data_IF_126301672875
#
_entry.id   IF_126301672875
#
_cell.length_a   1.000
_cell.length_b   1.000
_cell.length_c   1.000
_cell.angle_alpha   90.00
_cell.angle_beta   90.00
_cell.angle_gamma   90.00
#
_symmetry.space_group_name_H-M   'P 1'
#
loop_
_entity.id
_entity.type
_entity.pdbx_description
1 polymer ?
#
# COMPACT_ATOMS: atom_id res chain seq x y z
N UNK A 1 -22.89 24.31 -55.56
CA UNK A 1 -23.44 23.11 -54.97
C UNK A 1 -21.29 22.46 -54.42
N UNK A 2 -20.77 23.16 -53.25
CA UNK A 2 -19.63 22.23 -52.85
C UNK A 2 -20.00 21.03 -52.28
N UNK A 3 -18.58 19.99 -52.83
CA UNK A 3 -18.52 18.99 -52.58
C UNK A 3 -18.25 18.51 -51.14
N UNK A 4 -19.22 17.98 -50.30
CA UNK A 4 -18.98 17.53 -49.09
C UNK A 4 -17.68 16.49 -48.94
N UNK A 5 -16.26 16.95 -48.88
CA UNK A 5 -15.34 16.28 -48.22
C UNK A 5 -15.55 15.21 -46.97
N UNK A 6 -15.91 13.57 -48.05
CA UNK A 6 -15.80 12.58 -47.00
C UNK A 6 -14.85 12.43 -46.24
N UNK A 7 -14.42 13.01 -45.26
CA UNK A 7 -13.96 13.17 -43.75
C UNK A 7 -14.32 11.55 -43.26
N UNK A 8 -13.38 10.37 -43.95
CA UNK A 8 -13.28 9.19 -43.06
C UNK A 8 -12.55 9.23 -41.61
N UNK A 9 -13.02 9.60 -40.91
CA UNK A 9 -12.81 9.29 -39.46
C UNK A 9 -12.53 7.86 -39.52
N UNK A 10 -11.30 7.23 -39.84
CA UNK A 10 -10.73 6.10 -39.36
C UNK A 10 -10.31 6.12 -37.72
N UNK A 11 -11.29 5.57 -36.78
CA UNK A 11 -11.10 5.24 -35.88
C UNK A 11 -9.22 5.27 -35.69
N UNK A 12 -8.46 5.82 -35.39
CA UNK A 12 -7.06 4.96 -35.10
C UNK A 12 -8.09 4.27 -33.57
N UNK A 13 -7.92 2.98 -33.22
CA UNK A 13 -7.84 1.75 -32.32
C UNK A 13 -7.00 2.51 -31.18
N UNK A 14 -7.21 3.63 -30.71
CA UNK A 14 -6.23 3.82 -29.43
C UNK A 14 -6.76 3.28 -28.45
N UNK A 15 -5.36 2.12 -27.88
CA UNK A 15 -5.64 1.89 -26.40
C UNK A 15 -6.55 2.64 -25.66
N UNK A 16 -7.43 2.31 -25.65
CA UNK A 16 -7.97 2.98 -24.05
C UNK A 16 -8.00 3.29 -22.83
N UNK A 17 -6.48 3.10 -22.85
CA UNK A 17 -5.89 3.19 -21.62
C UNK A 17 -6.41 4.42 -20.58
N UNK A 18 -7.44 5.35 -20.80
CA UNK A 18 -7.70 6.65 -20.04
C UNK A 18 -8.98 6.01 -19.98
N UNK A 19 -9.68 4.82 -20.59
CA UNK A 19 -11.02 4.85 -19.90
C UNK A 19 -10.67 3.48 -19.10
N UNK A 20 -10.36 2.57 -19.27
CA UNK A 20 -10.12 1.53 -18.16
C UNK A 20 -9.68 2.14 -16.80
N UNK A 21 -8.40 3.35 -16.87
CA UNK A 21 -7.63 3.92 -15.52
C UNK A 21 -9.68 4.82 -14.90
N UNK A 22 -9.96 5.23 -15.91
CA UNK A 22 -11.08 5.61 -15.41
C UNK A 22 -12.02 4.82 -14.49
N UNK A 23 -12.40 3.55 -15.39
CA UNK A 23 -13.08 2.47 -14.57
C UNK A 23 -12.92 1.84 -13.42
N UNK A 24 -11.50 2.01 -12.84
CA UNK A 24 -11.23 1.49 -12.06
C UNK A 24 -11.21 2.20 -10.99
N UNK A 25 -11.16 3.53 -11.36
CA UNK A 25 -11.21 4.86 -10.74
C UNK A 25 -12.82 4.71 -9.72
N UNK A 26 -13.30 4.44 -10.58
CA UNK A 26 -15.11 4.64 -10.01
C UNK A 26 -15.14 3.29 -9.38
N UNK A 27 -14.58 2.13 -9.48
CA UNK A 27 -14.79 1.18 -9.18
C UNK A 27 -14.58 1.30 -7.73
N UNK A 28 -13.44 1.74 -7.27
CA UNK A 28 -12.95 2.29 -6.19
C UNK A 28 -13.94 3.15 -5.16
N UNK A 29 -15.22 4.01 -5.75
CA UNK A 29 -16.10 3.94 -5.15
C UNK A 29 -17.15 3.37 -4.76
N UNK A 30 -17.57 2.10 -5.50
CA UNK A 30 -18.76 0.97 -5.18
C UNK A 30 -18.68 0.67 -3.96
N UNK A 31 -17.67 0.20 -3.07
CA UNK A 31 -17.91 -0.19 -1.94
C UNK A 31 -18.48 0.51 -1.09
N UNK A 32 -18.75 2.14 -0.94
CA UNK A 32 -18.75 2.78 -0.06
C UNK A 32 -20.29 3.23 -0.60
N UNK A 33 -20.73 3.23 -1.70
CA UNK A 33 -22.02 3.73 -2.37
C UNK A 33 -22.98 1.95 -1.68
N UNK A 34 -22.54 0.74 -1.80
CA UNK A 34 -23.02 -0.19 -1.21
C UNK A 34 -23.62 -0.18 0.18
N UNK A 35 -22.40 -0.24 0.73
CA UNK A 35 -22.68 0.50 2.33
C UNK A 35 -24.32 1.20 2.52
N UNK A 36 -24.28 2.40 1.91
CA UNK A 36 -25.89 3.04 2.11
C UNK A 36 -26.88 1.75 1.52
N UNK A 37 -26.38 1.45 0.37
CA UNK A 37 -27.57 0.43 0.00
C UNK A 37 -27.97 -0.95 0.92
N UNK A 38 -27.06 -1.19 1.76
CA UNK A 38 -27.00 -2.42 2.43
C UNK A 38 -27.76 -2.17 3.85
N UNK A 39 -27.19 -1.05 4.35
CA UNK A 39 -27.68 -0.20 5.52
C UNK A 39 -29.18 -0.64 6.03
N UNK A 40 -29.99 -0.82 5.14
CA UNK A 40 -31.36 -1.26 5.47
C UNK A 40 -31.94 -2.64 5.85
N UNK A 41 -30.80 -3.64 5.71
CA UNK A 41 -30.78 -5.33 6.06
C UNK A 41 -30.19 -5.14 7.07
N UNK A 42 -29.83 -4.02 8.01
CA UNK A 42 -29.20 -4.24 9.35
C UNK A 42 -30.40 -3.93 10.14
N UNK A 43 -30.75 -5.03 11.35
CA UNK A 43 -31.71 -5.16 11.95
C UNK A 43 -31.71 -4.32 13.58
N UNK A 44 -30.16 -4.37 13.67
CA UNK A 44 -30.05 -3.71 15.22
C UNK A 44 -30.00 -2.45 15.47
N UNK A 45 -30.09 -1.43 14.56
CA UNK A 45 -30.30 -0.19 14.15
C UNK A 45 -31.36 0.25 13.19
N UNK A 46 -31.65 1.94 13.37
CA UNK A 46 -32.49 2.32 12.40
C UNK A 46 -31.47 2.95 11.37
N UNK A 47 -30.55 2.10 10.97
CA UNK A 47 -29.36 2.25 9.94
C UNK A 47 -29.40 3.66 9.06
N UNK A 48 -31.03 3.80 8.47
CA UNK A 48 -31.59 4.94 7.65
C UNK A 48 -30.84 6.13 8.18
N UNK A 49 -31.15 6.79 9.80
CA UNK A 49 -30.31 7.75 10.38
C UNK A 49 -28.71 7.98 9.74
N UNK A 50 -27.95 7.09 9.25
CA UNK A 50 -27.00 6.99 8.94
C UNK A 50 -26.14 7.39 7.80
N UNK A 51 -25.40 8.11 7.20
CA UNK A 51 -24.93 8.45 5.62
C UNK A 51 -23.92 7.44 5.84
N UNK A 52 -24.26 6.15 5.36
CA UNK A 52 -23.12 5.46 5.63
C UNK A 52 -21.49 5.83 4.33
N UNK A 53 -21.55 6.14 3.84
CA UNK A 53 -20.82 6.69 2.72
C UNK A 53 -19.94 7.66 3.14
N UNK A 54 -20.09 8.56 3.94
CA UNK A 54 -19.32 9.68 5.19
C UNK A 54 -18.93 9.10 5.78
N UNK A 55 -19.33 8.28 6.73
CA UNK A 55 -18.62 7.78 7.95
C UNK A 55 -17.48 6.64 7.28
N UNK A 56 -17.77 6.19 6.41
CA UNK A 56 -16.45 5.02 5.32
C UNK A 56 -15.30 6.15 4.99
N UNK A 57 -15.84 6.93 4.27
CA UNK A 57 -14.69 8.51 4.04
C UNK A 57 -14.10 8.79 5.13
N UNK A 58 -14.76 9.00 6.48
CA UNK A 58 -14.30 9.08 7.42
C UNK A 58 -13.27 8.17 8.33
N UNK A 59 -13.79 7.55 7.88
CA UNK A 59 -13.10 6.09 8.95
C UNK A 59 -11.48 6.13 8.10
N UNK A 60 -11.46 5.93 6.46
CA UNK A 60 -10.45 6.38 5.87
C UNK A 60 -9.48 7.07 6.06
N UNK A 61 -10.35 8.79 6.19
CA UNK A 61 -9.26 9.47 6.82
C UNK A 61 -9.34 9.33 8.12
N UNK A 62 -9.33 8.70 9.30
CA UNK A 62 -8.97 8.26 10.56
C UNK A 62 -7.67 7.60 10.00
N UNK A 63 -7.77 6.38 9.33
CA UNK A 63 -6.83 5.13 9.39
C UNK A 63 -5.66 5.89 8.06
N UNK A 64 -5.98 6.57 7.78
CA UNK A 64 -4.99 7.47 6.98
C UNK A 64 -4.26 8.88 7.54
N UNK A 65 -4.94 9.29 8.86
CA UNK A 65 -4.07 10.03 9.40
C UNK A 65 -3.18 9.39 10.98
N UNK A 66 -4.04 8.01 11.24
CA UNK A 66 -3.23 7.44 12.11
C UNK A 66 -2.05 6.41 11.94
N UNK A 67 -1.80 6.13 10.83
CA UNK A 67 -0.79 5.31 10.09
C UNK A 67 0.32 6.53 9.84
N UNK A 68 1.71 5.84 10.39
CA UNK A 68 2.69 6.08 9.94
C UNK A 68 3.29 5.78 9.28
N UNK A 69 4.60 5.13 9.21
CA UNK A 69 5.63 5.51 7.90
C UNK A 69 5.86 3.81 8.41
N UNK A 70 5.81 3.69 9.66
CA UNK A 70 6.40 2.09 10.58
C UNK A 70 5.56 1.57 10.78
N UNK A 71 4.16 2.54 12.07
CA UNK A 71 3.24 1.55 12.82
C UNK A 71 1.98 2.01 11.53
N UNK A 72 1.04 0.99 11.65
CA UNK A 72 -0.73 1.00 11.33
C UNK A 72 -1.33 1.84 12.04
N UNK A 73 -2.69 2.18 11.69
CA UNK A 73 -3.63 2.31 12.88
C UNK A 73 -3.79 1.63 13.89
N UNK A 74 -3.92 2.06 14.87
CA UNK A 74 -4.89 1.38 15.92
C UNK A 74 -6.20 1.09 15.76
N UNK A 75 -6.54 -0.37 15.66
CA UNK A 75 -8.15 -0.06 15.52
C UNK A 75 -8.84 -0.37 16.25
N UNK A 76 -8.85 -0.08 17.69
CA UNK A 76 -9.56 0.74 18.76
C UNK A 76 -9.22 2.05 18.53
N UNK A 77 -8.20 2.68 18.36
CA UNK A 77 -7.72 4.47 18.13
C UNK A 77 -8.96 5.02 17.20
N UNK A 78 -8.90 4.50 16.10
CA UNK A 78 -9.72 4.30 14.48
C UNK A 78 -11.31 4.43 14.96
N UNK A 79 -11.68 3.44 15.78
CA UNK A 79 -13.11 3.21 16.16
C UNK A 79 -13.25 4.45 17.31
N UNK A 80 -12.96 4.79 18.36
CA UNK A 80 -13.25 5.76 19.38
C UNK A 80 -13.21 7.04 18.15
N UNK A 81 -12.50 7.20 17.26
CA UNK A 81 -12.59 8.52 16.56
C UNK A 81 -13.82 8.28 15.66
N UNK A 82 -13.99 7.51 15.26
CA UNK A 82 -14.86 7.30 13.86
C UNK A 82 -16.45 7.36 14.66
N UNK A 83 -16.47 6.70 15.93
CA UNK A 83 -17.98 6.87 17.03
C UNK A 83 -18.49 8.13 16.84
N UNK A 84 -17.28 8.68 17.64
CA UNK A 84 -17.34 10.24 17.97
C UNK A 84 -17.71 11.05 16.41
N UNK A 85 -17.97 11.03 15.31
CA UNK A 85 -18.21 11.20 14.07
C UNK A 85 -19.40 10.58 13.83
N UNK A 86 -19.69 9.17 14.22
CA UNK A 86 -21.46 8.90 14.22
C UNK A 86 -22.38 9.12 14.77
N UNK A 87 -22.01 9.54 16.21
CA UNK A 87 -22.60 10.29 17.19
C UNK A 87 -23.33 11.58 16.61
N UNK A 88 -22.45 12.44 15.86
CA UNK A 88 -22.64 13.62 15.30
C UNK A 88 -24.13 13.49 13.91
N UNK A 89 -24.15 12.80 13.50
CA UNK A 89 -25.29 12.33 12.22
C UNK A 89 -26.14 11.85 13.58
N UNK A 90 -26.40 11.15 14.02
CA UNK A 90 -27.46 10.71 15.01
C UNK A 90 -27.36 11.00 16.76
N UNK A 91 -27.06 11.99 17.08
CA UNK A 91 -26.97 12.48 18.65
C UNK A 91 -27.88 11.75 19.51
N UNK A 92 -29.50 11.58 19.06
CA UNK A 92 -30.20 11.35 19.89
C UNK A 92 -30.11 9.49 19.80
N UNK A 93 -29.18 8.51 19.34
CA UNK A 93 -29.13 6.99 19.70
C UNK A 93 -28.23 6.75 20.57
N UNK A 94 -28.19 5.41 21.03
CA UNK A 94 -27.12 5.17 21.86
C UNK A 94 -26.01 4.84 21.63
N UNK A 95 -25.00 5.35 22.29
CA UNK A 95 -23.19 5.12 21.82
C UNK A 95 -23.09 3.89 21.76
N UNK A 96 -23.52 2.63 22.02
CA UNK A 96 -23.27 1.44 21.48
C UNK A 96 -23.64 1.24 20.73
N UNK A 97 -25.21 1.94 19.91
CA UNK A 97 -25.53 2.00 18.24
C UNK A 97 -24.18 3.02 17.94
N UNK A 98 -23.91 3.99 18.07
CA UNK A 98 -22.76 4.25 17.62
C UNK A 98 -21.60 3.64 17.22
N UNK A 99 -21.07 2.98 18.29
CA UNK A 99 -19.90 1.97 18.33
C UNK A 99 -19.84 0.64 17.65
N UNK A 100 -21.50 0.23 17.27
CA UNK A 100 -21.75 -0.96 16.65
C UNK A 100 -21.51 -0.47 14.89
N UNK A 101 -22.34 0.71 14.32
CA UNK A 101 -21.83 1.14 13.21
C UNK A 101 -20.61 1.57 12.91
N UNK A 102 -19.81 2.49 13.48
CA UNK A 102 -18.42 2.40 13.52
C UNK A 102 -17.70 1.12 13.16
N UNK A 103 -17.63 0.27 14.03
CA UNK A 103 -17.71 -1.12 13.36
C UNK A 103 -18.00 -1.91 12.58
N UNK A 104 -19.07 -2.02 12.21
CA UNK A 104 -20.06 -2.23 10.72
C UNK A 104 -19.05 -1.80 9.79
N UNK A 105 -18.78 -0.40 9.57
CA UNK A 105 -18.46 0.67 8.83
C UNK A 105 -17.11 -0.16 8.07
N UNK A 106 -15.90 0.08 9.37
CA UNK A 106 -14.87 -0.52 9.47
C UNK A 106 -14.56 -2.15 8.66
N UNK A 107 -15.75 -2.73 9.57
CA UNK A 107 -15.35 -4.26 9.29
C UNK A 107 -15.77 -4.55 7.55
N UNK A 108 -16.83 -3.78 7.29
CA UNK A 108 -17.27 -3.58 5.22
C UNK A 108 -15.72 -3.08 4.94
N UNK A 109 -15.32 -2.12 5.67
CA UNK A 109 -14.28 -1.73 4.31
C UNK A 109 -12.66 -2.34 4.19
N UNK A 110 -12.25 -3.62 5.78
CA UNK A 110 -11.86 -4.50 5.29
C UNK A 110 -11.83 -5.91 4.66
N UNK A 111 -13.56 -5.73 4.53
CA UNK A 111 -14.12 -6.77 3.44
C UNK A 111 -14.10 -8.05 4.14
N UNK A 112 -14.32 -7.79 5.54
CA UNK A 112 -14.10 -9.13 6.33
C UNK A 112 -15.49 -10.53 5.87
N UNK A 113 -16.17 -10.13 4.73
CA UNK A 113 -16.77 -11.47 4.12
C UNK A 113 -16.02 -12.48 3.40
N UNK A 114 -15.32 -12.14 2.77
CA UNK A 114 -14.09 -12.36 1.82
C UNK A 114 -13.51 -12.98 2.13
N UNK A 115 -12.91 -13.62 1.81
CA UNK A 115 -11.54 -15.06 2.02
C UNK A 115 -9.75 -13.90 1.88
N UNK A 116 -10.13 -13.48 0.70
CA UNK A 116 -8.89 -12.53 0.03
C UNK A 116 -8.92 -11.46 1.06
N UNK A 117 -9.96 -11.21 1.18
CA UNK A 117 -10.33 -9.62 1.94
C UNK A 117 -10.13 -8.59 1.27
N UNK A 118 -10.58 -8.87 -0.19
CA UNK A 118 -10.52 -8.00 -1.32
C UNK A 118 -12.20 -7.64 -2.42
N UNK A 119 -11.85 -6.54 -3.03
CA UNK A 119 -12.99 -6.02 -3.93
C UNK A 119 -12.64 -6.49 -5.15
N UNK A 120 -13.51 -7.19 -5.67
CA UNK A 120 -13.47 -7.77 -7.39
C UNK A 120 -14.36 -6.98 -8.02
N UNK A 121 -14.37 -6.05 -9.03
CA UNK A 121 -14.85 -5.31 -10.11
C UNK A 121 -14.46 -5.64 -12.11
N UNK A 122 -15.46 -6.10 -12.30
CA UNK A 122 -15.41 -6.30 -13.85
C UNK A 122 -14.87 -4.85 -14.40
N UNK A 123 -14.02 -4.86 -15.44
CA UNK A 123 -13.41 -3.49 -15.94
C UNK A 123 -13.52 -3.62 -17.65
N UNK A 124 -13.96 -3.09 -18.66
CA UNK A 124 -13.76 -3.12 -20.14
C UNK A 124 -12.37 -2.74 -20.31
N UNK A 125 -11.44 -3.44 -20.86
CA UNK A 125 -10.06 -3.02 -22.07
C UNK A 125 -10.38 -3.35 -23.27
N UNK A 126 -9.96 -2.61 -24.41
CA UNK A 126 -9.62 -2.57 -25.69
C UNK A 126 -8.18 -3.07 -25.78
N UNK A 127 -7.91 -4.32 -26.51
CA UNK A 127 -6.11 -4.64 -26.40
C UNK A 127 -5.31 -3.70 -27.92
N UNK A 128 -4.25 -3.68 -27.95
CA UNK A 128 -3.67 -3.39 -29.27
C UNK A 128 -4.05 -4.20 -30.59
N UNK A 129 -4.76 -4.92 -30.39
CA UNK A 129 -5.44 -5.82 -31.61
C UNK A 129 -6.93 -4.66 -32.00
N UNK A 130 -7.61 -4.54 -31.32
CA UNK A 130 -8.69 -3.55 -30.95
C UNK A 130 -9.79 -4.87 -30.46
N UNK A 131 -9.41 -5.36 -29.93
CA UNK A 131 -10.43 -6.48 -29.07
C UNK A 131 -10.74 -6.18 -27.39
N UNK A 132 -11.76 -6.16 -27.45
CA UNK A 132 -12.44 -5.98 -26.27
C UNK A 132 -12.50 -6.48 -25.16
N UNK A 133 -11.81 -7.05 -24.69
CA UNK A 133 -11.95 -7.50 -23.28
C UNK A 133 -12.72 -7.51 -22.21
N UNK A 134 -12.91 -8.37 -21.05
CA UNK A 134 -13.27 -7.86 -19.31
C UNK A 134 -12.86 -8.56 -18.62
N UNK A 135 -11.99 -7.66 -17.75
CA UNK A 135 -10.83 -7.99 -16.42
C UNK A 135 -11.51 -7.85 -15.51
N UNK A 136 -10.99 -8.50 -14.36
CA UNK A 136 -11.20 -8.06 -12.96
C UNK A 136 -10.14 -7.43 -12.52
N UNK A 137 -10.87 -6.28 -11.47
CA UNK A 137 -9.85 -5.42 -10.82
C UNK A 137 -10.04 -5.70 -9.52
N UNK A 138 -9.08 -6.35 -8.81
CA UNK A 138 -8.66 -6.77 -7.64
C UNK A 138 -8.07 -5.93 -6.79
N UNK A 139 -9.00 -4.98 -5.62
CA UNK A 139 -8.36 -4.05 -4.78
C UNK A 139 -8.88 -4.03 -3.14
N UNK A 140 -7.85 -3.50 -2.58
CA UNK A 140 -8.69 -3.21 -1.41
C UNK A 140 -8.91 -1.74 -1.14
N UNK A 141 -9.10 -1.42 0.30
CA UNK A 141 -9.42 -0.16 0.75
C UNK A 141 -8.92 -0.01 2.16
N UNK A 142 -9.13 -1.14 3.27
CA UNK A 142 -8.69 -0.81 4.54
C UNK A 142 -8.05 -2.07 4.44
N UNK A 143 -6.49 -2.34 4.98
CA UNK A 143 -5.93 -3.55 4.73
C UNK A 143 -5.62 -3.61 6.15
N UNK A 144 -5.99 -4.84 6.80
CA UNK A 144 -5.42 -5.90 8.75
C UNK A 144 -4.34 -6.06 8.61
N UNK A 145 -3.20 -5.70 9.25
CA UNK A 145 -2.29 -6.48 9.07
C UNK A 145 -1.61 -7.05 10.69
N UNK A 146 -0.57 -7.58 10.83
CA UNK A 146 0.07 -8.31 12.05
C UNK A 146 1.60 -7.50 11.73
N UNK A 147 1.95 -6.66 13.37
CA UNK A 147 3.50 -6.72 13.44
C UNK A 147 4.24 -7.96 13.88
N UNK A 148 5.67 -7.61 13.96
CA UNK A 148 6.38 -8.32 14.77
C UNK A 148 5.80 -9.00 15.93
N UNK A 149 5.35 -7.67 16.60
CA UNK A 149 4.64 -8.16 18.39
C UNK A 149 3.16 -9.12 17.62
N UNK A 150 2.72 -8.82 17.55
CA UNK A 150 1.15 -9.89 16.97
C UNK A 150 0.21 -9.00 17.23
N UNK A 151 0.21 -7.64 16.99
CA UNK A 151 -0.49 -6.80 17.21
C UNK A 151 -1.10 -6.06 16.07
N UNK A 152 -2.44 -6.49 15.72
CA UNK A 152 -3.19 -6.14 14.79
C UNK A 152 -3.38 -4.45 14.45
N UNK A 153 -2.85 -3.70 13.56
CA UNK A 153 -2.81 -2.93 12.73
C UNK A 153 -3.60 -2.19 11.17
N UNK A 154 -4.22 -1.19 10.92
CA UNK A 154 -4.91 -1.13 10.03
C UNK A 154 -4.02 -0.02 8.69
N UNK A 155 -3.98 -0.33 7.93
CA UNK A 155 -3.63 0.49 7.00
C UNK A 155 -4.71 0.98 5.55
N UNK A 156 -4.29 2.12 5.15
CA UNK A 156 -5.52 2.57 4.34
C UNK A 156 -4.56 2.20 2.63
N UNK A 157 -5.25 1.86 1.76
CA UNK A 157 -4.51 1.10 0.52
C UNK A 157 -4.14 2.52 -0.57
N UNK A 158 -4.04 2.50 -1.63
CA UNK A 158 -3.77 3.83 -2.86
C UNK A 158 -4.89 3.92 -2.79
N UNK A 159 -5.78 2.68 -3.14
CA UNK A 159 -7.32 3.25 -3.99
C UNK A 159 -7.85 3.75 -2.96
N UNK A 160 -7.83 3.25 -1.63
CA UNK A 160 -8.35 4.25 -0.65
C UNK A 160 -8.41 5.72 -0.35
N UNK A 161 -7.02 6.20 -0.63
CA UNK A 161 -6.33 7.19 -0.51
C UNK A 161 -6.83 7.82 -1.58
N UNK A 162 -6.62 7.29 -3.05
CA UNK A 162 -7.02 8.02 -4.01
C UNK A 162 -8.58 8.91 -4.01
N UNK A 163 -9.65 7.79 -3.58
CA UNK A 163 -10.93 8.07 -3.30
C UNK A 163 -11.00 9.36 -2.19
N UNK A 164 -10.30 9.64 -1.68
CA UNK A 164 -9.99 10.90 -0.56
C UNK A 164 -9.86 12.46 -1.54
N UNK A 165 -8.95 12.09 -1.96
CA UNK A 165 -8.24 13.39 -2.47
C UNK A 165 -9.28 13.50 -3.87
N UNK A 166 -9.92 13.12 -4.21
CA UNK A 166 -10.95 12.80 -5.67
C UNK A 166 -10.03 12.85 -6.54
N UNK A 167 -8.71 11.88 -6.73
CA UNK A 167 -8.06 12.20 -7.82
C UNK A 167 -7.77 11.10 -8.80
N UNK A 168 -9.79 10.78 -8.86
CA UNK A 168 -9.56 9.30 -9.53
C UNK A 168 -9.30 10.04 -10.99
N UNK A 169 -9.11 10.55 -11.63
CA UNK A 169 -8.62 11.07 -13.11
C UNK A 169 -7.21 11.70 -13.42
N UNK A 170 -6.90 12.56 -12.70
CA UNK A 170 -5.82 13.54 -12.76
C UNK A 170 -4.54 12.96 -12.55
N UNK A 171 -3.75 13.35 -13.35
CA UNK A 171 -2.26 13.50 -13.43
C UNK A 171 -1.69 14.65 -12.17
N UNK A 172 -1.55 13.68 -11.38
CA UNK A 172 -0.92 13.78 -10.25
C UNK A 172 0.07 15.30 -9.91
N UNK A 173 0.76 15.05 -10.71
CA UNK A 173 2.00 15.47 -10.89
C UNK A 173 1.98 17.51 -12.13
N UNK A 174 1.22 17.48 -12.55
CA UNK A 174 0.66 18.71 -13.30
C UNK A 174 -0.33 19.79 -12.24
N UNK A 175 -1.10 18.88 -11.50
CA UNK A 175 -1.84 19.49 -10.13
C UNK A 175 -1.22 19.81 -9.27
N UNK A 176 -0.07 19.17 -8.80
CA UNK A 176 0.86 19.52 -7.66
C UNK A 176 1.51 20.90 -7.91
N UNK A 177 2.49 21.18 -8.71
CA UNK A 177 2.80 22.43 -9.13
C UNK A 177 1.97 23.68 -8.99
N UNK A 178 0.80 23.69 -9.25
CA UNK A 178 -0.29 24.52 -9.45
C UNK A 178 -0.47 25.05 -7.96
N UNK A 179 -1.09 23.51 -7.29
CA UNK A 179 -1.52 23.80 -5.65
C UNK A 179 -0.46 24.05 -4.84
N UNK A 180 1.24 23.92 -5.00
CA UNK A 180 2.18 24.96 -3.95
C UNK A 180 2.26 25.87 -4.18
N UNK A 181 2.05 26.22 -5.52
CA UNK A 181 2.13 27.98 -5.48
C UNK A 181 0.80 28.75 -5.36
N UNK A 182 0.05 27.93 -5.34
CA UNK A 182 -1.18 28.68 -4.82
C UNK A 182 -1.75 28.18 -3.16
N UNK A 183 -0.62 27.48 -2.90
CA UNK A 183 -0.90 27.64 -0.99
C UNK A 183 0.23 28.55 -0.44
N UNK A 184 1.51 29.22 -0.74
CA UNK A 184 2.03 30.00 -0.66
C UNK A 184 1.42 31.14 -0.87
N UNK A 185 0.75 31.90 -1.75
CA UNK A 185 0.23 32.29 -1.97
C UNK A 185 -1.28 32.71 -1.08
N UNK A 186 -2.01 31.48 -1.14
CA UNK A 186 -2.84 31.45 -0.04
C UNK A 186 -3.08 32.06 1.48
N UNK A 187 -1.41 31.31 2.00
CA UNK A 187 -1.17 32.05 3.49
C UNK A 187 -0.93 33.32 3.47
N UNK A 188 0.12 33.73 2.60
CA UNK A 188 0.39 35.53 2.21
C UNK A 188 -1.06 36.14 2.22
N UNK A 189 -1.58 35.58 1.56
CA UNK A 189 -3.29 36.61 1.55
C UNK A 189 -4.16 35.90 2.61
N UNK A 190 -3.72 35.29 4.11
CA UNK A 190 -4.75 34.91 4.95
C UNK A 190 -5.98 34.05 5.18
N UNK A 191 -5.80 33.56 3.48
CA UNK A 191 -7.08 32.44 3.59
C UNK A 191 -7.13 31.07 3.80
N UNK A 192 -7.14 30.99 5.10
CA UNK A 192 -6.27 29.64 5.61
C UNK A 192 -7.84 28.70 5.60
N UNK A 193 -9.08 28.76 5.20
CA UNK A 193 -9.64 27.81 5.28
C UNK A 193 -9.40 26.97 3.30
N UNK A 194 -9.03 27.87 2.86
CA UNK A 194 -8.26 26.98 1.43
C UNK A 194 -7.25 26.40 1.90
N UNK A 195 -6.26 27.38 2.15
CA UNK A 195 -5.07 26.82 2.16
C UNK A 195 -5.13 25.76 3.04
N UNK A 196 -6.00 25.13 4.43
CA UNK A 196 -6.37 24.11 5.05
C UNK A 196 -6.78 22.79 3.97
N UNK A 197 -7.33 22.94 2.65
CA UNK A 197 -7.90 22.05 2.20
C UNK A 197 -6.73 21.53 1.52
N UNK A 198 -5.99 22.17 0.83
CA UNK A 198 -4.00 22.10 -0.09
C UNK A 198 -3.62 21.65 0.75
N UNK A 199 -3.38 21.84 2.10
CA UNK A 199 -2.65 21.46 2.97
C UNK A 199 -2.89 19.34 3.46
N UNK A 200 -4.49 19.22 3.55
CA UNK A 200 -4.85 17.84 3.69
C UNK A 200 -4.75 17.23 2.36
N UNK A 201 -4.77 17.75 0.79
CA UNK A 201 -4.39 17.35 0.04
C UNK A 201 -2.86 16.51 -0.28
N UNK A 202 -2.14 17.68 0.36
CA UNK A 202 -0.99 16.98 0.00
C UNK A 202 0.02 16.41 1.12
N UNK A 203 -0.91 16.06 2.24
CA UNK A 203 -0.64 15.23 3.39
C UNK A 203 -0.96 13.85 3.27
N UNK A 204 -2.11 14.19 2.37
CA UNK A 204 -2.58 12.51 1.50
C UNK A 204 -1.37 11.41 0.83
N UNK A 205 -0.95 12.76 -0.45
CA UNK A 205 0.09 12.48 -0.87
C UNK A 205 1.61 12.44 -0.19
N UNK A 206 2.00 12.57 1.35
CA UNK A 206 3.09 12.06 1.31
C UNK A 206 2.50 10.33 2.15
N UNK A 207 1.40 10.51 2.59
CA UNK A 207 1.49 9.09 2.80
C UNK A 207 1.34 7.94 2.35
N UNK A 208 0.65 7.86 0.45
CA UNK A 208 0.88 7.51 -0.39
C UNK A 208 2.26 7.23 -0.87
N UNK A 209 3.44 8.37 -1.12
CA UNK A 209 4.92 7.97 -1.15
C UNK A 209 5.27 6.57 -0.30
N UNK A 210 4.87 7.01 1.45
CA UNK A 210 5.04 6.29 2.30
C UNK A 210 4.72 4.78 1.83
N UNK A 211 3.36 4.68 1.50
CA UNK A 211 3.02 3.50 1.08
C UNK A 211 3.54 2.73 0.27
N UNK A 212 3.38 3.19 -1.28
CA UNK A 212 4.18 3.09 -2.36
C UNK A 212 5.85 2.25 -1.82
N UNK A 213 6.40 3.29 -0.94
CA UNK A 213 7.82 2.82 -0.94
C UNK A 213 7.68 1.38 -0.16
N UNK A 214 6.97 1.16 1.04
CA UNK A 214 6.95 0.58 2.01
C UNK A 214 6.56 -0.50 1.19
N UNK A 215 5.60 -0.98 0.35
CA UNK A 215 5.26 -1.82 -0.57
C UNK A 215 7.09 -2.27 -1.31
N UNK A 216 7.73 -1.34 -1.65
CA UNK A 216 9.19 -1.90 -2.42
C UNK A 216 9.86 -2.27 -1.95
N UNK A 217 10.34 -1.60 -0.12
CA UNK A 217 11.09 -2.23 0.88
C UNK A 217 10.54 -3.74 1.16
N UNK A 218 9.24 -3.90 1.53
CA UNK A 218 8.43 -5.07 1.87
C UNK A 218 8.98 -6.36 0.51
N UNK A 219 8.57 -5.90 -0.46
CA UNK A 219 9.19 -6.89 -1.50
C UNK A 219 11.00 -7.16 -1.83
N UNK A 220 11.27 -5.83 -1.49
CA UNK A 220 12.80 -6.73 -1.41
C UNK A 220 13.35 -7.11 -0.34
N UNK A 221 12.74 -7.27 0.70
CA UNK A 221 12.71 -8.24 1.90
C UNK A 221 12.67 -9.61 1.76
N UNK A 222 11.27 -9.73 0.72
CA UNK A 222 11.30 -11.20 0.25
C UNK A 222 12.07 -11.97 -0.82
N UNK A 223 12.35 -10.93 -1.95
CA UNK A 223 13.38 -10.91 -2.92
C UNK A 223 13.57 -9.76 -3.22
N UNK A 224 15.22 -9.55 -3.37
CA UNK A 224 15.95 -8.62 -3.92
C UNK A 224 16.21 -8.49 -5.44
N UNK A 225 15.61 -9.34 -5.71
CA UNK A 225 15.50 -9.16 -7.42
C UNK A 225 14.04 -8.86 -8.17
N UNK A 226 12.89 -9.00 -7.55
CA UNK A 226 11.48 -8.71 -7.77
C UNK A 226 11.86 -7.52 -7.90
N UNK A 227 12.23 -6.51 -7.62
CA UNK A 227 12.35 -4.94 -7.10
C UNK A 227 13.71 -4.28 -8.26
N UNK A 228 12.79 -3.39 -8.99
CA UNK A 228 13.83 -2.47 -9.72
C UNK A 228 14.44 -1.27 -9.22
N UNK A 229 15.85 -1.62 -8.24
CA UNK A 229 16.66 -0.70 -7.43
C UNK A 229 17.39 0.03 -8.69
N UNK A 230 17.55 -0.33 -9.76
CA UNK A 230 18.64 0.30 -10.76
C UNK A 230 17.85 1.70 -11.04
N UNK A 231 16.55 1.77 -11.28
CA UNK A 231 16.07 2.79 -12.01
C UNK A 231 14.85 2.93 -11.20
N UNK A 232 13.65 1.94 -11.35
CA UNK A 232 12.81 2.72 -10.59
C UNK A 232 12.43 3.27 -9.36
N UNK A 233 12.84 2.52 -8.30
CA UNK A 233 12.80 2.79 -7.03
C UNK A 233 14.29 3.66 -6.48
N UNK A 234 14.72 4.46 -6.83
CA UNK A 234 15.84 5.41 -7.17
C UNK A 234 14.97 6.65 -7.69
N UNK A 235 14.24 6.93 -8.69
CA UNK A 235 13.35 8.02 -8.89
C UNK A 235 12.26 7.77 -8.17
N UNK A 236 11.69 6.81 -7.74
CA UNK A 236 10.48 7.20 -6.45
C UNK A 236 10.98 7.69 -5.31
N UNK A 237 11.89 7.08 -5.24
CA UNK A 237 12.64 7.65 -3.71
C UNK A 237 13.04 8.99 -3.47
N UNK A 238 13.63 9.68 -4.70
CA UNK A 238 13.91 10.81 -4.81
C UNK A 238 12.98 11.58 -5.33
N UNK A 239 11.79 11.53 -5.88
CA UNK A 239 10.31 11.94 -5.93
C UNK A 239 10.02 12.32 -4.42
N UNK A 240 9.78 11.25 -4.14
CA UNK A 240 9.44 11.20 -2.37
C UNK A 240 10.06 12.12 -1.72
N UNK A 241 11.18 12.23 -1.53
CA UNK A 241 12.37 12.71 -0.75
C UNK A 241 12.49 14.40 -0.98
N UNK A 242 12.29 14.58 -2.47
CA UNK A 242 12.17 16.25 -2.81
C UNK A 242 10.38 16.65 -2.46
N UNK A 243 9.87 15.97 -2.41
CA UNK A 243 8.30 16.44 -2.33
C UNK A 243 8.49 16.46 -0.50
N UNK A 244 8.59 15.26 0.31
CA UNK A 244 8.79 15.81 1.72
C UNK A 244 9.61 16.92 1.98
N UNK A 245 10.68 17.61 1.55
CA UNK A 245 11.64 18.41 2.38
C UNK A 245 10.55 19.83 1.67
N UNK A 246 9.34 19.41 0.47
CA UNK A 246 9.38 20.90 0.31
C UNK A 246 7.72 21.09 1.31
N UNK A 247 7.01 19.99 1.72
CA UNK A 247 6.23 19.85 2.83
C UNK A 247 6.94 20.52 4.17
N UNK A 248 7.89 19.53 4.23
CA UNK A 248 8.42 20.51 5.71
C UNK A 248 8.70 21.61 5.75
N UNK A 249 9.16 22.54 4.33
CA UNK A 249 9.23 23.62 4.22
C UNK A 249 8.03 24.56 4.29
N UNK A 250 7.05 23.68 3.69
CA UNK A 250 5.60 24.59 3.51
C UNK A 250 5.14 24.61 5.36
N UNK A 251 4.90 23.64 5.77
CA UNK A 251 4.43 23.87 7.25
C UNK A 251 5.32 24.40 7.78
N UNK A 252 6.45 24.37 8.02
CA UNK A 252 6.94 26.03 8.66
C UNK A 252 6.74 26.83 8.71
N UNK A 253 6.48 27.15 7.55
CA UNK A 253 6.11 28.91 7.28
C UNK A 253 4.93 28.75 7.76
N UNK A 254 3.71 27.66 7.66
CA UNK A 254 1.97 27.95 8.11
C UNK A 254 2.81 27.67 9.63
N UNK A 255 3.36 27.25 10.52
CA UNK A 255 3.65 27.37 11.87
C UNK A 255 4.44 28.66 12.35
N UNK A 256 4.89 29.35 11.44
CA UNK A 256 5.66 30.30 12.15
C UNK A 256 4.56 31.52 11.82
N UNK A 257 3.87 31.36 10.97
CA UNK A 257 2.41 32.69 10.48
C UNK A 257 1.71 32.87 11.72
N UNK A 258 1.17 31.38 12.08
CA UNK A 258 0.10 30.94 13.10
C UNK A 258 0.53 31.18 14.52
N UNK A 259 1.89 30.93 14.44
CA UNK A 259 2.60 31.68 15.79
C UNK A 259 2.60 32.96 15.82
N UNK A 260 2.94 33.59 14.80
CA UNK A 260 2.23 35.19 14.92
C UNK A 260 0.85 35.61 15.06
N UNK A 261 0.41 34.93 15.07
CA UNK A 261 -1.02 35.25 14.93
C UNK A 261 -1.96 35.45 16.19
N UNK A 262 -1.47 33.88 16.77
CA UNK A 262 -1.62 33.65 18.38
C UNK A 262 -1.15 34.69 18.92
N UNK A 263 0.55 35.21 19.07
CA UNK A 263 0.74 35.94 19.55
C UNK A 263 0.05 37.33 19.46
N UNK A 264 -0.57 37.53 18.46
CA UNK A 264 -0.98 39.01 18.21
C UNK A 264 -2.07 38.71 18.71
N UNK A 265 -2.59 37.87 18.75
CA UNK A 265 -3.79 37.76 19.23
C UNK A 265 -4.48 38.36 20.79
N UNK A 266 -6.00 38.94 20.88
CA UNK A 266 -6.00 39.47 22.35
C UNK A 266 -6.85 38.57 22.99
N UNK A 267 -7.71 38.17 22.28
CA UNK A 267 -9.00 37.00 22.28
C UNK A 267 -8.31 35.60 22.79
N UNK A 268 -9.14 35.23 23.75
CA UNK A 268 -8.32 33.89 24.52
C UNK A 268 -8.90 32.69 23.54
N UNK A 269 -10.02 32.46 22.94
CA UNK A 269 -10.21 31.37 22.13
C UNK A 269 -9.23 31.76 20.77
N UNK A 270 -9.30 32.60 20.00
CA UNK A 270 -8.71 32.78 19.26
C UNK A 270 -7.31 32.18 19.29
N UNK A 271 -6.37 33.01 20.13
CA UNK A 271 -5.20 31.86 20.78
C UNK A 271 -5.29 30.10 21.15
N UNK A 272 -6.22 29.81 22.07
CA UNK A 272 -6.48 28.42 21.70
C UNK A 272 -6.45 28.18 20.99
N UNK A 273 -7.26 28.29 20.34
CA UNK A 273 -7.50 27.53 18.04
C UNK A 273 -5.94 28.12 17.61
N UNK A 274 -5.72 28.31 17.91
CA UNK A 274 -4.34 28.96 16.78
C UNK A 274 -3.23 28.07 17.66
N UNK A 275 -2.89 27.66 18.89
CA UNK A 275 -2.49 26.70 19.74
C UNK A 275 -2.87 25.62 19.21
N UNK A 276 -3.57 25.47 19.38
CA UNK A 276 -4.14 23.63 18.82
C UNK A 276 -3.93 23.34 17.42
N UNK A 277 -3.94 24.14 16.31
CA UNK A 277 -3.52 24.29 15.07
C UNK A 277 -1.83 24.02 14.70
N UNK A 278 -1.07 24.91 15.96
CA UNK A 278 0.35 24.80 15.62
C UNK A 278 0.80 23.40 16.29
N UNK A 279 0.11 22.71 17.21
CA UNK A 279 0.85 21.63 17.92
C UNK A 279 0.13 20.82 17.14
N UNK A 280 -1.05 20.48 15.92
CA UNK A 280 -1.05 19.83 14.49
C UNK A 280 -0.05 19.77 13.54
N UNK A 281 0.21 21.14 13.35
CA UNK A 281 1.21 21.18 12.15
C UNK A 281 2.48 21.03 13.04
N UNK A 282 3.26 20.83 13.82
CA UNK A 282 4.28 20.46 14.65
C UNK A 282 4.44 19.13 14.54
N UNK A 283 2.99 18.45 14.94
CA UNK A 283 2.77 16.71 14.90
C UNK A 283 3.29 16.21 13.48
N UNK A 284 2.94 17.42 12.35
CA UNK A 284 2.80 16.70 10.89
C UNK A 284 4.12 16.86 10.46
N UNK A 285 4.82 17.74 11.00
CA UNK A 285 6.49 17.87 10.71
C UNK A 285 7.36 16.87 11.46
N UNK A 286 7.34 16.39 12.62
CA UNK A 286 7.79 15.42 12.67
C UNK A 286 7.43 13.82 12.52
N UNK A 287 6.72 13.59 11.65
CA UNK A 287 6.35 12.85 11.01
C UNK A 287 6.60 12.49 9.46
N UNK A 288 7.47 13.83 8.98
CA UNK A 288 7.66 14.13 7.83
C UNK A 288 8.84 13.77 7.72
N UNK A 289 9.68 14.56 9.19
CA UNK A 289 10.80 14.23 9.38
C UNK A 289 11.32 12.86 9.60
N UNK A 290 10.57 11.79 9.94
CA UNK A 290 10.65 10.67 10.66
C UNK A 290 10.46 9.70 9.25
N UNK A 291 9.87 10.06 7.89
CA UNK A 291 9.50 9.30 6.70
C UNK A 291 10.57 9.82 6.09
N UNK A 292 11.31 11.01 5.55
CA UNK A 292 12.25 11.50 5.47
C UNK A 292 14.02 10.40 5.74
N UNK A 293 13.84 10.25 7.32
CA UNK A 293 14.58 9.57 7.44
C UNK A 293 14.60 7.99 6.90
N UNK A 294 13.59 7.42 7.01
CA UNK A 294 13.55 6.40 6.82
C UNK A 294 13.58 6.07 5.10
N UNK A 295 13.37 6.93 4.17
CA UNK A 295 13.69 7.17 2.87
C UNK A 295 15.11 7.04 2.44
N UNK A 296 15.60 7.73 3.69
CA UNK A 296 17.54 8.24 2.89
C UNK A 296 18.04 6.87 3.48
N UNK A 297 17.11 5.90 4.58
CA UNK A 297 17.74 4.76 5.04
C UNK A 297 17.25 3.86 4.35
N UNK A 298 16.15 3.78 3.15
CA UNK A 298 15.94 2.49 2.39
C UNK A 298 16.85 1.99 1.60
N UNK A 299 18.06 2.53 1.50
CA UNK A 299 19.25 2.14 0.27
C UNK A 299 20.36 1.10 1.03
N UNK A 300 20.34 1.78 2.53
CA UNK A 300 21.29 0.53 3.18
C UNK A 300 20.10 -0.55 3.47
N UNK A 301 19.29 -0.20 3.62
CA UNK A 301 18.14 -2.06 3.63
C UNK A 301 18.26 -2.59 2.82
N UNK A 302 18.28 -1.70 1.58
CA UNK A 302 18.67 -2.82 0.02
C UNK A 302 20.12 -3.30 -0.04
N UNK A 303 21.03 -2.53 0.24
CA UNK A 303 22.49 -3.72 0.55
C UNK A 303 22.70 -4.87 1.23
N UNK A 304 21.74 -4.27 2.73
CA UNK A 304 21.91 -5.12 3.50
C UNK A 304 21.00 -6.65 3.22
N UNK A 305 19.91 -6.72 2.55
CA UNK A 305 18.74 -7.83 1.88
C UNK A 305 20.08 -8.43 0.74
N UNK A 306 20.48 -7.94 -0.39
CA UNK A 306 21.34 -8.10 -0.96
C UNK A 306 22.44 -8.97 -0.42
N UNK A 307 23.20 -8.25 0.34
CA UNK A 307 24.06 -9.12 1.22
C UNK A 307 23.41 -10.54 1.98
N UNK A 308 22.34 -10.40 2.44
CA UNK A 308 21.40 -11.22 2.90
C UNK A 308 21.21 -12.82 2.02
N UNK A 309 20.73 -12.17 0.61
CA UNK A 309 19.86 -12.87 -0.01
C UNK A 309 21.13 -13.45 -0.92
N UNK A 310 21.34 -12.60 -1.87
CA UNK A 310 22.93 -12.84 -2.89
C UNK A 310 24.01 -13.03 -2.55
N UNK A 311 24.68 -12.31 -1.49
CA UNK A 311 25.99 -12.98 -0.91
C UNK A 311 26.33 -13.56 0.67
N UNK A 312 25.22 -14.28 1.14
CA UNK A 312 25.04 -14.93 2.59
C UNK A 312 25.04 -16.64 1.94
N UNK A 313 26.50 -17.58 1.83
CA UNK A 313 26.28 -18.60 1.32
C UNK A 313 24.93 -19.65 2.08
N UNK A 314 24.11 -19.95 1.53
CA UNK A 314 23.21 -21.12 1.59
C UNK A 314 23.77 -22.19 2.60
N UNK A 315 22.64 -22.23 3.94
CA UNK A 315 22.84 -23.29 4.56
C UNK A 315 22.55 -24.44 3.96
N UNK A 316 23.64 -24.99 3.00
CA UNK A 316 23.11 -26.42 2.70
C UNK A 316 22.50 -27.11 3.35
N UNK A 317 21.18 -27.44 2.95
CA UNK A 317 20.28 -28.32 3.79
C UNK A 317 20.89 -29.19 3.45
N UNK A 318 21.81 -29.92 4.13
CA UNK A 318 22.13 -31.37 4.14
C UNK A 318 20.62 -32.49 4.24
N UNK A 319 20.44 -32.57 2.65
CA UNK A 319 19.61 -33.75 2.69
C UNK A 319 19.91 -34.40 3.69
N UNK A 320 19.26 -34.46 4.75
CA UNK A 320 19.28 -35.91 5.89
C UNK A 320 18.57 -36.88 5.16
N UNK A 321 19.75 -37.99 5.01
CA UNK A 321 19.02 -38.93 4.10
C UNK A 321 18.13 -39.88 5.46
N UNK A 322 16.88 -39.54 5.70
CA UNK A 322 15.89 -40.45 6.58
C UNK A 322 16.38 -41.46 6.40
N UNK A 323 16.19 -42.33 5.17
CA UNK A 323 16.07 -43.59 4.93
C UNK A 323 17.35 -44.21 5.59
N UNK A 324 18.79 -43.55 5.08
CA UNK A 324 19.80 -44.37 5.62
C UNK A 324 20.28 -43.97 7.25
N UNK A 325 19.42 -43.00 7.86
CA UNK A 325 19.72 -42.55 9.07
C UNK A 325 18.64 -43.35 10.38
N UNK A 326 17.12 -43.29 9.67
CA UNK A 326 16.29 -44.28 10.50
C UNK A 326 15.73 -45.63 10.13
N UNK A 327 16.35 -45.73 8.96
CA UNK A 327 15.40 -47.21 8.55
C UNK A 327 16.69 -47.96 8.04
N UNK A 328 17.88 -47.70 8.66
CA UNK A 328 18.86 -49.17 8.58
C UNK A 328 18.02 -50.47 9.48
N UNK A 329 17.89 -51.48 8.62
CA UNK A 329 17.17 -52.86 9.60
C UNK A 329 18.03 -53.14 10.67
N UNK A 330 17.77 -53.07 11.65
CA UNK A 330 18.45 -53.73 12.62
C UNK A 330 18.94 -55.08 12.16
N UNK A 331 20.14 -55.44 12.14
CA UNK A 331 20.56 -57.11 11.70
C UNK A 331 19.57 -57.96 12.78
N UNK A 332 18.77 -58.79 12.27
CA UNK A 332 18.05 -59.86 12.54
C UNK A 332 19.27 -60.35 13.05
N UNK A 333 19.09 -60.94 14.97
CA UNK A 333 19.22 -62.29 15.77
C UNK A 333 19.23 -63.10 14.99
N UNK A 334 20.00 -63.96 14.32
CA UNK A 334 20.37 -64.81 13.79
C UNK A 334 19.48 -66.29 15.18
N UNK A 335 18.44 -66.90 14.66
CA UNK A 335 18.07 -67.71 15.47
C UNK A 335 16.42 -67.98 15.77
N UNK A 336 15.70 -67.18 14.66
CA UNK A 336 14.71 -68.25 14.52
C UNK A 336 14.14 -68.99 14.05
N UNK A 337 14.29 -70.20 13.17
CA UNK A 337 14.16 -70.69 12.31
C UNK A 337 12.13 -70.94 12.17
N UNK A 338 11.55 -70.00 11.25
CA UNK A 338 10.28 -70.00 10.56
C UNK A 338 10.38 -71.50 9.59
N UNK A 339 9.52 -72.13 10.29
CA UNK A 339 8.63 -73.02 9.79
C UNK A 339 7.62 -72.53 8.54
N UNK A 340 7.85 -73.19 7.01
CA UNK A 340 7.23 -72.91 5.82
C UNK A 340 5.86 -73.21 6.42
N UNK A 341 4.60 -71.85 5.49
CA UNK A 341 3.64 -72.66 5.24
C UNK A 341 3.41 -72.26 3.80
N UNK A 342 2.84 -73.06 2.94
CA UNK A 342 2.79 -73.90 1.73
C UNK A 342 2.01 -72.33 0.76
N UNK A 343 2.92 -72.51 -0.74
CA UNK A 343 2.30 -71.14 -2.05
C UNK A 343 0.83 -71.55 -1.84
N UNK A 344 0.84 -70.42 -2.61
CA UNK A 344 -0.79 -70.15 -3.60
C UNK A 344 -0.03 -69.26 -4.91
N UNK A 345 -0.17 -70.32 -5.97
CA UNK A 345 -0.03 -69.62 -7.59
C UNK A 345 -0.65 -68.09 -7.33
N UNK A 346 0.15 -67.26 -8.10
CA UNK A 346 -0.68 -66.92 -9.60
C UNK A 346 -0.10 -65.79 -10.04
N UNK A 347 0.08 -65.69 -11.32
CA UNK A 347 0.07 -64.89 -12.73
C UNK A 347 1.62 -63.57 -12.27
N UNK A 348 2.14 -64.46 -13.38
CA UNK A 348 3.25 -63.53 -13.97
C UNK A 348 2.19 -62.36 -14.67
N UNK A 349 3.00 -60.93 -14.93
CA UNK A 349 2.56 -60.46 -16.08
C UNK A 349 4.27 -59.76 -16.37
N UNK A 350 4.95 -60.12 -17.61
CA UNK A 350 5.96 -59.35 -17.92
C UNK A 350 5.75 -57.66 -18.99
N UNK A 351 6.21 -56.89 -18.84
CA UNK A 351 6.08 -56.02 -19.78
C UNK A 351 7.29 -54.81 -19.45
N UNK A 352 7.95 -54.02 -19.41
CA UNK A 352 9.38 -54.36 -20.48
C UNK A 352 9.97 -52.69 -20.50
N UNK A 353 11.12 -52.80 -19.21
CA UNK A 353 12.19 -51.55 -19.36
C UNK A 353 13.17 -51.25 -20.33
N UNK A 354 13.21 -50.47 -21.25
CA UNK A 354 14.36 -49.88 -21.93
C UNK A 354 14.26 -48.10 -22.13
N UNK A 355 15.27 -47.43 -21.40
CA UNK A 355 15.49 -45.84 -21.08
C UNK A 355 16.67 -45.18 -22.37
N UNK A 356 16.71 -44.15 -22.22
CA UNK A 356 17.64 -43.45 -23.49
C UNK A 356 16.85 -42.30 -24.04
N UNK A 357 17.22 -40.91 -23.94
CA UNK A 357 18.61 -39.98 -23.95
C UNK A 357 17.66 -38.79 -23.66
N UNK A 358 18.14 -37.64 -23.28
CA UNK A 358 19.15 -36.63 -23.55
C UNK A 358 18.96 -35.11 -23.12
N UNK A 359 19.98 -34.75 -22.46
CA UNK A 359 19.72 -33.19 -23.04
C UNK A 359 20.97 -32.90 -21.24
N UNK A 360 22.61 -32.60 -21.78
CA UNK A 360 23.38 -31.73 -21.38
C UNK A 360 23.23 -30.03 -21.98
N UNK A 361 23.25 -28.73 -20.97
CA UNK A 361 23.65 -27.91 -21.22
C UNK A 361 24.40 -27.47 -20.68
N UNK A 362 25.50 -27.00 -20.99
CA UNK A 362 27.05 -26.54 -20.47
C UNK A 362 26.71 -25.03 -19.92
N UNK A 363 27.61 -24.62 -18.93
CA UNK A 363 27.88 -23.61 -18.36
C UNK A 363 28.70 -22.49 -19.36
N UNK A 364 28.66 -21.36 -19.42
CA UNK A 364 29.76 -20.43 -19.38
C UNK A 364 30.30 -19.06 -18.31
N UNK A 365 31.24 -19.46 -17.56
CA UNK A 365 31.93 -19.05 -16.53
C UNK A 365 32.52 -17.52 -16.90
N UNK A 366 31.86 -16.32 -16.67
CA UNK A 366 32.89 -14.93 -16.81
C UNK A 366 33.46 -14.62 -14.95
N UNK A 367 34.72 -14.27 -15.51
CA UNK A 367 35.18 -13.74 -14.19
C UNK A 367 36.72 -12.48 -14.63
N UNK A 368 36.68 -11.53 -13.73
CA UNK A 368 37.14 -10.52 -13.37
C UNK A 368 37.48 -9.42 -14.15
N UNK A 369 37.30 -7.94 -13.52
CA UNK A 369 37.66 -6.73 -14.04
C UNK A 369 38.08 -5.71 -13.22
N UNK A 370 38.50 -5.67 -12.88
CA UNK A 370 38.98 -4.81 -11.46
C UNK A 370 39.41 -2.83 -12.74
N UNK A 371 38.66 -2.17 -11.95
CA UNK A 371 39.31 -1.06 -12.40
C UNK A 371 38.95 0.17 -10.79
N UNK A 372 39.99 0.67 -10.81
CA UNK A 372 39.81 1.50 -9.04
C UNK A 372 40.05 2.60 -9.58
N UNK A 373 39.46 3.94 -8.97
CA UNK A 373 39.56 5.45 -9.23
C UNK A 373 39.13 6.30 -8.16
N UNK A 374 40.26 6.37 -8.02
CA UNK A 374 40.48 7.26 -6.54
C UNK A 374 39.98 8.72 -6.32
N UNK A 375 39.32 9.20 -5.66
CA UNK A 375 38.81 10.39 -5.79
C UNK A 375 39.64 11.09 -4.32
N UNK A 376 40.20 11.75 -4.39
CA UNK A 376 41.08 12.60 -2.73
C UNK A 376 39.68 13.84 -2.38
N UNK A 377 40.07 13.51 -0.97
CA UNK A 377 39.44 14.52 -0.27
C UNK A 377 41.01 15.80 -0.02
N UNK A 378 40.33 16.76 -0.10
CA UNK A 378 41.14 18.19 0.22
C UNK A 378 39.80 18.90 1.13
N UNK A 379 40.62 18.53 2.51
CA UNK A 379 39.84 20.02 3.25
C UNK A 379 40.74 20.84 3.10
N UNK A 380 39.69 22.31 3.35
CA UNK A 380 39.92 23.79 3.67
C UNK A 380 39.39 24.35 4.84
N UNK A 381 40.22 24.23 5.95
CA UNK A 381 40.54 25.79 6.87
C UNK A 381 41.04 26.40 6.85
N UNK A 382 40.38 27.68 6.97
CA UNK A 382 40.80 28.58 7.70
C UNK A 382 39.60 29.43 7.59
#
# INVERSE_FOLDING_TARGET
MPTVRDETWEPAVTVDEGLSRRAKALACTVPLHELDAHKGKIEWAEAKAYLMAEIALHTIDQVAIAMDFDTGASHQHVLERVQRFVARQAPQRSTQEHARVAAWVLDSLINLGDVDRSFRRPYGAVDSEGVYSVHIFDFKLIEERRDDTGSLYLRASDEALNVLVGALDTDVESAQVAAEVKLDNLIRRGRLADAKLVAEQARIRTIQYGEMIRVQLDATKRNVQAVDWREKVPKLLDDALAHVEERVRAERAIAKYMAKVRDEAEEPVRKSRAAELVDIVEDCVRRHIKLQTHLMGARDLFREQQDRQQFSDVPQRQTIDLYSHLLKPAPRPAGLRCVRPPRPLLHRVRRTDRPGELFRFDGHHWCGGQAASAVSYSAGLR
#
